data_IF_771507102133
#
_entry.id   IF_771507102133
#
_cell.length_a   1.000
_cell.length_b   1.000
_cell.length_c   1.000
_cell.angle_alpha   90.00
_cell.angle_beta   90.00
_cell.angle_gamma   90.00
#
_symmetry.space_group_name_H-M   'P 1'
#
loop_
_entity.id
_entity.type
_entity.pdbx_description
1 polymer ?
#
# COMPACT_ATOMS: atom_id res chain seq x y z
N UNK A 1 -3.52 -11.44 23.22
CA UNK A 1 -3.19 -10.48 22.07
C UNK A 1 -3.14 -11.46 21.12
N UNK A 2 -3.92 -10.81 20.15
CA UNK A 2 -4.04 -11.52 18.19
C UNK A 2 -2.68 -11.38 18.06
N UNK A 3 -2.53 -12.25 17.07
CA UNK A 3 -0.82 -12.24 15.89
C UNK A 3 -1.32 -11.07 14.83
N UNK A 4 -2.58 -10.48 14.86
CA UNK A 4 -2.61 -9.58 13.87
C UNK A 4 -2.11 -8.09 13.92
N UNK A 5 -1.28 -7.58 14.74
CA UNK A 5 -0.82 -6.72 14.94
C UNK A 5 0.90 -6.45 14.44
N UNK A 6 1.75 -7.46 14.78
CA UNK A 6 2.94 -7.38 14.30
C UNK A 6 3.86 -7.62 13.05
N UNK A 7 2.65 -8.22 12.11
CA UNK A 7 3.15 -8.71 10.57
C UNK A 7 3.02 -7.97 9.53
N UNK A 8 2.24 -6.56 9.77
CA UNK A 8 1.95 -5.72 8.76
C UNK A 8 3.49 -4.68 8.30
N UNK A 9 3.99 -4.42 7.41
CA UNK A 9 4.70 -3.00 7.26
C UNK A 9 4.15 -2.21 7.34
N UNK A 10 4.48 -0.80 7.30
CA UNK A 10 4.50 0.25 7.22
C UNK A 10 5.61 1.49 6.95
N UNK A 11 4.60 2.70 6.43
CA UNK A 11 5.24 3.73 5.58
C UNK A 11 4.83 5.02 6.64
N UNK A 12 5.69 5.90 7.04
CA UNK A 12 5.79 7.35 7.35
C UNK A 12 5.72 8.47 6.31
N UNK A 13 4.84 8.42 5.46
CA UNK A 13 5.10 9.84 4.32
C UNK A 13 4.65 11.55 4.77
N UNK A 14 5.20 11.77 3.95
CA UNK A 14 4.91 13.46 3.89
C UNK A 14 4.63 13.94 2.40
N UNK A 15 2.89 13.72 2.50
CA UNK A 15 2.50 14.11 1.24
C UNK A 15 0.92 14.41 1.14
N UNK A 16 0.18 15.40 0.38
CA UNK A 16 -0.99 15.55 0.06
C UNK A 16 -1.64 14.06 -0.29
N UNK A 17 -3.24 14.10 0.02
CA UNK A 17 -3.91 13.10 -0.10
C UNK A 17 -4.06 13.13 -1.78
N UNK A 18 -4.13 13.98 -2.79
CA UNK A 18 -4.25 13.64 -3.59
C UNK A 18 -3.15 12.90 -4.57
N UNK A 19 -1.93 13.00 -4.02
CA UNK A 19 -0.87 12.06 -4.50
C UNK A 19 -0.79 10.32 -4.05
N UNK A 20 -1.21 10.68 -2.89
CA UNK A 20 -1.73 9.33 -2.13
C UNK A 20 -2.71 8.63 -3.42
N UNK A 21 -2.89 9.16 -3.70
CA UNK A 21 -4.64 8.20 -4.07
C UNK A 21 -4.03 8.46 -5.31
N UNK A 22 -3.48 9.32 -6.05
CA UNK A 22 -2.18 8.90 -7.02
C UNK A 22 -1.73 7.97 -7.60
N UNK A 23 -0.73 7.42 -6.40
CA UNK A 23 -0.09 6.58 -6.28
C UNK A 23 -0.61 4.97 -5.76
N UNK A 24 -2.36 4.70 -5.24
CA UNK A 24 -3.05 4.23 -5.15
C UNK A 24 -3.41 3.46 -6.41
N UNK A 25 -3.76 4.92 -7.44
CA UNK A 25 -3.85 4.59 -8.83
C UNK A 25 -3.03 3.53 -9.77
N UNK A 26 -1.92 3.69 -9.25
CA UNK A 26 -0.52 2.97 -10.12
C UNK A 26 -0.95 1.39 -9.40
N UNK A 27 -1.16 0.80 -8.23
CA UNK A 27 -0.93 -0.08 -7.29
C UNK A 27 -2.45 -0.89 -7.74
N UNK A 28 -3.77 -0.17 -7.91
CA UNK A 28 -4.36 -0.75 -7.95
C UNK A 28 -5.13 -0.53 -9.83
N UNK A 29 -4.90 0.23 -10.33
CA UNK A 29 -5.23 0.42 -11.94
C UNK A 29 -6.99 1.09 -11.48
N UNK A 30 -7.93 1.22 -12.92
CA UNK A 30 -8.81 1.61 -12.42
C UNK A 30 -9.63 1.67 -11.99
N UNK A 31 -9.48 -0.04 -11.26
CA UNK A 31 -10.79 -0.27 -10.37
C UNK A 31 -10.40 0.49 -8.57
N UNK A 32 -9.45 1.14 -8.66
CA UNK A 32 -9.34 2.14 -7.15
C UNK A 32 -10.91 2.45 -6.69
N UNK A 33 -11.15 2.04 -5.65
CA UNK A 33 -12.53 2.64 -5.04
C UNK A 33 -11.48 3.00 -3.54
N UNK A 34 -11.97 3.94 -3.07
CA UNK A 34 -11.92 4.88 -1.80
C UNK A 34 -13.05 4.90 -1.01
N UNK A 35 -12.90 5.04 0.48
CA UNK A 35 -14.04 5.35 1.34
C UNK A 35 -13.24 5.85 2.82
N UNK A 36 -14.42 6.27 3.78
CA UNK A 36 -13.40 6.63 5.20
C UNK A 36 -13.68 5.67 6.04
N UNK A 37 -13.15 5.03 7.14
CA UNK A 37 -13.93 4.10 7.87
C UNK A 37 -13.26 4.37 9.42
N UNK A 38 -13.44 4.19 10.14
CA UNK A 38 -13.05 4.83 11.80
C UNK A 38 -12.08 5.93 11.41
N UNK A 39 -12.36 6.96 10.58
CA UNK A 39 -11.50 8.27 10.42
C UNK A 39 -9.92 7.71 9.66
N UNK A 40 -9.81 6.04 9.08
CA UNK A 40 -8.89 5.99 7.88
C UNK A 40 -9.59 6.41 6.42
N UNK A 41 -8.61 6.95 5.90
CA UNK A 41 -8.88 6.80 4.56
C UNK A 41 -8.34 5.38 4.04
N UNK A 42 -9.48 4.42 3.19
CA UNK A 42 -8.91 3.22 2.62
C UNK A 42 -9.22 3.25 0.91
N UNK A 43 -8.22 2.63 0.25
CA UNK A 43 -7.78 2.57 -0.94
C UNK A 43 -7.87 1.05 -1.15
N UNK A 44 -9.21 0.66 -2.12
CA UNK A 44 -9.46 -0.76 -2.20
C UNK A 44 -9.45 -1.42 -3.44
N UNK A 45 -9.80 -2.72 -3.92
CA UNK A 45 -10.63 -2.90 -5.24
C UNK A 45 -11.95 -3.88 -4.52
N UNK A 46 -12.92 -3.42 -5.64
CA UNK A 46 -14.21 -4.21 -5.50
C UNK A 46 -14.00 -5.72 -6.03
N UNK A 47 -13.43 -6.69 -4.75
CA UNK A 47 -13.35 -7.81 -5.12
C UNK A 47 -14.07 -8.93 -3.96
N UNK A 48 -14.96 -9.82 -4.70
CA UNK A 48 -15.94 -10.65 -3.81
C UNK A 48 -14.71 -11.72 -2.56
N UNK A 49 -13.41 -11.26 -2.82
CA UNK A 49 -13.06 -12.55 -1.90
C UNK A 49 -11.87 -11.63 -1.16
N UNK A 50 -11.72 -11.24 -0.05
CA UNK A 50 -10.41 -10.60 0.75
C UNK A 50 -9.88 -9.19 0.12
N UNK A 51 -10.69 -8.60 -0.18
CA UNK A 51 -10.21 -7.54 -0.68
C UNK A 51 -8.93 -6.76 -0.62
N UNK A 52 -8.18 -6.31 -1.22
CA UNK A 52 -6.91 -5.58 -1.02
C UNK A 52 -7.10 -4.68 -0.22
N UNK A 53 -6.40 -3.56 0.23
CA UNK A 53 -6.87 -2.15 1.21
C UNK A 53 -4.86 -1.66 1.54
N UNK A 54 -4.91 -0.28 0.98
CA UNK A 54 -3.87 0.78 1.23
C UNK A 54 -4.99 1.23 2.80
N UNK A 55 -4.16 1.90 3.28
CA UNK A 55 -4.63 2.24 4.62
C UNK A 55 -4.51 3.25 5.00
N UNK A 56 -4.84 4.85 4.86
CA UNK A 56 -4.19 5.53 5.17
C UNK A 56 -4.53 6.59 6.52
N UNK A 57 -3.61 6.53 7.61
CA UNK A 57 -3.95 7.15 8.61
C UNK A 57 -3.31 8.52 9.00
N UNK A 58 -3.89 9.58 9.03
CA UNK A 58 -3.77 10.94 9.63
C UNK A 58 -2.78 10.93 10.98
N UNK A 59 -1.55 11.46 11.13
CA UNK A 59 -0.68 11.58 11.95
C UNK A 59 -1.12 12.83 12.38
N UNK A 60 0.06 13.86 11.31
CA UNK A 60 -0.69 15.18 11.62
C UNK A 60 -0.85 15.39 9.98
N UNK A 61 -1.11 17.40 10.20
CA UNK A 61 -1.21 18.05 8.38
C UNK A 61 -0.30 17.53 7.66
N UNK A 62 -1.08 17.05 6.50
CA UNK A 62 -0.10 16.50 5.74
C UNK A 62 1.17 15.25 5.51
N UNK A 63 0.53 14.75 6.50
CA UNK A 63 1.55 13.20 7.18
C UNK A 63 1.18 12.74 8.08
N UNK A 64 1.03 11.24 6.73
CA UNK A 64 0.36 10.24 7.26
C UNK A 64 1.59 9.02 7.17
N UNK A 65 0.79 7.79 8.47
CA UNK A 65 0.98 6.26 8.53
C UNK A 65 0.22 5.76 7.43
N UNK A 66 1.13 4.70 6.95
CA UNK A 66 0.37 3.83 5.61
C UNK A 66 0.63 2.32 5.87
N UNK A 67 -0.63 1.51 5.76
CA UNK A 67 -0.56 0.12 5.98
C UNK A 67 -1.22 -0.54 4.44
N UNK A 68 -0.74 -1.84 4.45
CA UNK A 68 -1.09 -2.38 3.62
C UNK A 68 -2.04 -3.86 4.52
N UNK A 69 -3.40 -4.25 4.30
CA UNK A 69 -3.64 -5.55 4.74
C UNK A 69 -5.07 -5.91 3.81
N UNK A 70 -4.98 -7.25 3.11
CA UNK A 70 -6.42 -7.75 2.89
C UNK A 70 -7.46 -8.11 3.71
N UNK A 71 -8.69 -7.98 3.75
CA UNK A 71 -9.47 -8.38 4.54
C UNK A 71 -10.19 -9.48 4.18
N UNK A 72 -9.55 -10.31 5.23
CA UNK A 72 -9.81 -11.33 5.06
C UNK A 72 -11.16 -12.05 6.18
N UNK A 73 -12.07 -12.73 5.09
CA UNK A 73 -13.67 -13.21 6.05
C UNK A 73 -13.61 -14.44 6.27
N UNK A 74 -12.22 -15.07 5.95
CA UNK A 74 -11.98 -16.47 6.31
C UNK A 74 -11.73 -16.80 7.75
N UNK A 75 -12.04 -16.85 8.41
CA UNK A 75 -11.68 -17.22 10.26
C UNK A 75 -10.51 -18.45 9.79
N UNK A 76 -9.21 -18.66 10.80
CA UNK A 76 -8.31 -19.54 10.16
C UNK A 76 -7.70 -20.11 8.81
N UNK A 77 -7.63 -19.07 8.09
CA UNK A 77 -7.13 -18.80 6.32
C UNK A 77 -5.73 -19.45 6.76
N UNK A 78 -5.93 -20.64 5.52
CA UNK A 78 -4.69 -21.21 5.44
C UNK A 78 -3.39 -20.85 4.57
N UNK A 79 -3.95 -19.54 4.03
CA UNK A 79 -3.17 -18.72 3.36
C UNK A 79 -2.46 -16.88 3.76
N UNK A 80 -2.84 -17.15 5.17
CA UNK A 80 -2.35 -15.73 5.77
C UNK A 80 -1.28 -15.30 5.76
N UNK A 81 -0.22 -16.16 5.74
CA UNK A 81 0.87 -15.59 5.69
C UNK A 81 1.75 -15.20 4.42
N UNK A 82 0.62 -16.17 3.27
CA UNK A 82 1.20 -15.64 1.90
C UNK A 82 0.71 -14.16 2.03
N UNK A 83 -0.60 -14.05 2.37
CA UNK A 83 -1.28 -12.75 2.12
C UNK A 83 -0.32 -11.65 2.96
N UNK A 84 -0.22 -11.88 3.68
CA UNK A 84 1.11 -10.71 4.76
C UNK A 84 2.53 -10.52 3.61
N UNK A 85 2.58 -11.43 3.17
CA UNK A 85 3.87 -11.24 2.04
C UNK A 85 3.69 -10.22 0.61
N UNK A 86 2.30 -10.54 0.11
CA UNK A 86 1.67 -9.86 -0.77
C UNK A 86 1.11 -8.55 -0.16
N UNK A 87 0.92 -7.90 1.26
CA UNK A 87 0.19 -7.02 1.56
C UNK A 87 1.82 -6.18 1.47
N UNK A 88 2.79 -6.77 2.16
CA UNK A 88 4.37 -5.73 2.08
C UNK A 88 4.88 -5.99 0.61
N UNK A 89 4.56 -6.73 -0.39
CA UNK A 89 5.07 -6.16 -1.80
C UNK A 89 4.09 -5.11 -1.92
N UNK A 90 2.99 -4.82 -2.47
CA UNK A 90 2.06 -4.22 -2.11
C UNK A 90 2.22 -2.42 -2.03
N UNK A 91 2.93 -2.44 -0.28
CA UNK A 91 3.24 -1.62 0.05
C UNK A 91 4.67 -0.76 -0.26
N UNK A 92 5.91 -1.96 -0.66
CA UNK A 92 6.57 -1.68 -1.33
C UNK A 92 6.10 -1.14 -3.02
N UNK A 93 5.56 -1.42 -3.58
CA UNK A 93 5.25 -0.88 -5.01
C UNK A 93 4.36 0.44 -4.87
N UNK A 94 3.75 0.34 -3.77
CA UNK A 94 3.22 1.71 -3.42
C UNK A 94 4.35 3.29 -2.78
N UNK A 95 5.27 2.79 -2.10
CA UNK A 95 6.44 3.27 -1.73
C UNK A 95 7.30 3.57 -3.23
N UNK A 96 7.21 2.65 -3.82
CA UNK A 96 8.35 3.44 -5.03
C UNK A 96 7.49 4.14 -6.36
N UNK A 97 5.91 3.88 -6.30
CA UNK A 97 5.00 4.68 -6.90
C UNK A 97 4.95 6.48 -6.51
N UNK A 98 5.03 6.37 -4.89
CA UNK A 98 4.81 7.73 -4.33
C UNK A 98 6.49 8.30 -4.75
N UNK A 99 7.52 7.60 -4.36
CA UNK A 99 9.33 7.97 -4.73
C UNK A 99 8.88 8.58 -6.10
N UNK A 100 8.13 8.06 -6.95
CA UNK A 100 8.09 8.45 -8.41
C UNK A 100 7.61 9.75 -8.90
N UNK A 101 6.31 9.81 -8.07
CA UNK A 101 5.62 11.01 -7.82
C UNK A 101 5.84 12.10 -7.61
N UNK A 102 6.34 11.93 -6.13
CA UNK A 102 6.88 13.42 -5.13
C UNK A 102 8.66 13.52 -5.12
N UNK A 103 8.94 12.61 -5.61
CA UNK A 103 10.61 12.17 -5.34
C UNK A 103 10.84 11.71 -4.11
N UNK A 104 12.06 11.01 -3.81
CA UNK A 104 12.63 10.19 -2.45
C UNK A 104 12.28 10.71 -1.46
N UNK A 105 12.20 11.99 -0.80
CA UNK A 105 12.18 12.95 0.18
C UNK A 105 10.69 12.41 0.66
N UNK A 106 9.69 11.92 -0.05
CA UNK A 106 8.47 12.25 0.80
C UNK A 106 8.30 10.90 1.66
N UNK A 107 8.85 9.42 1.56
CA UNK A 107 8.70 8.61 2.16
C UNK A 107 10.26 9.41 3.51
N UNK A 108 9.31 9.26 4.50
CA UNK A 108 10.66 9.61 5.85
C UNK A 108 10.75 8.34 6.65
N UNK A 109 10.14 7.12 6.33
CA UNK A 109 10.58 5.84 7.29
C UNK A 109 9.49 4.60 6.33
N UNK A 110 10.69 3.92 6.24
CA UNK A 110 9.55 2.10 5.90
C UNK A 110 9.93 1.62 6.91
N UNK A 111 9.11 0.60 7.39
CA UNK A 111 9.36 -0.54 7.93
C UNK A 111 9.09 -1.53 7.19
N UNK A 112 9.41 -2.52 6.84
CA UNK A 112 8.87 -3.96 6.11
C UNK A 112 9.14 -5.15 7.09
N UNK A 113 8.11 -5.72 7.66
CA UNK A 113 8.44 -6.87 8.45
C UNK A 113 8.69 -8.08 7.67
N UNK A 114 8.69 -8.25 6.25
CA UNK A 114 9.30 -9.17 4.99
C UNK A 114 9.63 -8.21 3.88
N UNK A 115 10.98 -8.22 3.11
CA UNK A 115 11.27 -7.97 2.05
C UNK A 115 11.56 -8.64 0.69
N UNK A 116 10.26 -8.23 -0.25
CA UNK A 116 10.59 -9.55 -1.16
C UNK A 116 11.96 -9.61 -2.09
N UNK A 117 11.92 -11.26 -1.88
CA UNK A 117 13.22 -11.22 -2.72
C UNK A 117 13.45 -11.34 -4.07
N UNK A 118 11.88 -11.58 -4.55
CA UNK A 118 11.48 -11.72 -5.94
C UNK A 118 11.70 -10.38 -6.97
N UNK A 119 10.99 -9.31 -6.15
CA UNK A 119 10.59 -8.44 -6.76
C UNK A 119 12.04 -7.26 -6.92
N UNK A 120 12.92 -7.36 -7.75
CA UNK A 120 14.24 -6.37 -8.30
C UNK A 120 13.49 -5.30 -8.08
N UNK A 121 13.44 -4.19 -7.33
CA UNK A 121 13.56 -2.88 -7.33
C UNK A 121 13.11 -2.30 -8.76
N UNK A 122 13.97 -2.49 -9.48
CA UNK A 122 14.06 -2.18 -11.09
C UNK A 122 12.93 -2.72 -11.92
N UNK A 123 12.42 -3.53 -11.62
CA UNK A 123 11.47 -4.23 -12.58
C UNK A 123 9.94 -3.53 -12.32
N UNK A 124 9.66 -3.17 -11.11
CA UNK A 124 8.85 -2.53 -10.39
C UNK A 124 9.02 -1.28 -11.24
N UNK A 125 10.08 -0.39 -11.27
CA UNK A 125 10.09 0.90 -11.37
C UNK A 125 9.64 0.81 -13.35
N UNK A 126 10.34 -0.18 -13.86
CA UNK A 126 10.27 -0.11 -15.25
C UNK A 126 9.02 0.05 -15.48
N UNK A 127 7.77 -0.85 -14.79
CA UNK A 127 6.55 -0.77 -14.83
C UNK A 127 6.01 0.16 -14.65
N UNK A 128 5.97 0.94 -13.41
CA UNK A 128 5.65 2.46 -13.03
C UNK A 128 6.01 3.10 -14.12
N UNK A 129 6.92 3.57 -14.44
CA UNK A 129 7.61 4.36 -15.60
C UNK A 129 6.64 4.37 -16.85
N UNK A 130 6.23 3.49 -17.39
CA UNK A 130 5.38 3.01 -18.20
C UNK A 130 4.02 3.29 -18.16
N UNK A 131 3.49 2.86 -17.00
CA UNK A 131 2.00 3.36 -16.49
C UNK A 131 2.17 5.37 -16.90
N UNK A 132 3.15 5.41 -15.86
CA UNK A 132 3.44 7.21 -15.79
C UNK A 132 3.46 8.16 -17.15
N UNK A 133 4.16 6.94 -17.88
CA UNK A 133 4.27 7.63 -19.65
C UNK A 133 2.99 7.62 -20.46
N UNK A 134 2.24 6.74 -20.08
CA UNK A 134 0.58 6.82 -20.62
C UNK A 134 -0.34 7.80 -20.65
N UNK A 135 0.26 8.47 -19.78
CA UNK A 135 -0.65 9.47 -18.86
C UNK A 135 -0.57 10.73 -19.90
#
# INVERSE_FOLDING_TARGET
MSKLSESVGELIVEANMDTLREAAKIVFGASLKEYVENGKTIFTLEVPVCPSMILIEKIAEGKYKITCRSKCMIKDCPYWERCVKIDNERLKTFEIALRKIVGAKAVKESKYTWTPERVREEEIEKIIDRIIRIK
#
